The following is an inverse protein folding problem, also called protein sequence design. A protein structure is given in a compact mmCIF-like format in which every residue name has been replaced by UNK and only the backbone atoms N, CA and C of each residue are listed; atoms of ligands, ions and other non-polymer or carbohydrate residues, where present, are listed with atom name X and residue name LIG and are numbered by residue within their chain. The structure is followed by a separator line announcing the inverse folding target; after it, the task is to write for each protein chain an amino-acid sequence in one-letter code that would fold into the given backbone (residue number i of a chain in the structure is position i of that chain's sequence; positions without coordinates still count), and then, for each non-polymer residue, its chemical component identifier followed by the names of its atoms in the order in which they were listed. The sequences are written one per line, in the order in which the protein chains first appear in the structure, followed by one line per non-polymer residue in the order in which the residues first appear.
data_IF_182185137990
#
_entry.id   IF_182185137990
#
_cell.length_a   1.000
_cell.length_b   1.000
_cell.length_c   1.000
_cell.angle_alpha   90.00
_cell.angle_beta   90.00
_cell.angle_gamma   90.00
#
_symmetry.space_group_name_H-M   'P 1'
#
loop_
_entity.id
_entity.type
_entity.pdbx_description
1 polymer ?
#
# COMPACT_ATOMS: atom_id res chain seq x y z
N UNK A 1 19.81 57.96 24.33
CA UNK A 1 18.75 56.89 24.31
C UNK A 1 19.04 56.47 22.64
N UNK A 2 19.75 57.16 21.74
CA UNK A 2 20.46 56.90 20.66
C UNK A 2 21.42 56.23 20.32
N UNK A 3 22.34 56.12 20.79
CA UNK A 3 24.04 55.14 20.73
C UNK A 3 23.65 53.37 20.99
N UNK A 4 22.69 52.88 22.13
CA UNK A 4 22.10 51.54 21.73
C UNK A 4 21.37 51.01 20.67
N UNK A 5 20.79 51.76 20.05
CA UNK A 5 19.32 51.57 19.11
C UNK A 5 20.83 51.37 17.96
N UNK A 6 21.73 51.99 17.48
CA UNK A 6 22.66 51.78 16.38
C UNK A 6 24.22 50.63 16.67
N UNK A 7 24.15 50.31 17.32
CA UNK A 7 24.90 49.08 18.16
C UNK A 7 23.88 47.94 17.77
N UNK A 8 22.64 47.69 17.75
CA UNK A 8 22.17 46.72 18.55
C UNK A 8 21.49 46.10 15.92
N UNK A 9 21.53 47.25 15.69
CA UNK A 9 21.71 46.97 14.17
C UNK A 9 22.85 46.44 13.60
N UNK A 10 23.94 46.95 13.90
CA UNK A 10 25.06 46.33 13.23
C UNK A 10 25.42 45.20 13.56
N UNK A 11 24.76 44.11 13.99
CA UNK A 11 25.41 43.06 14.78
C UNK A 11 24.45 41.64 14.70
N UNK A 12 23.40 42.86 13.83
CA UNK A 12 21.96 41.63 13.27
C UNK A 12 22.56 40.51 12.80
N UNK A 13 23.40 39.76 12.83
CA UNK A 13 23.89 38.41 12.12
C UNK A 13 22.66 37.92 10.69
N UNK A 14 23.14 37.80 9.34
CA UNK A 14 22.10 37.35 8.73
C UNK A 14 21.96 36.09 9.24
N UNK A 15 20.96 35.64 10.25
CA UNK A 15 20.62 34.36 10.63
C UNK A 15 19.47 34.23 9.65
N UNK A 16 18.81 34.89 8.83
CA UNK A 16 18.00 34.38 8.40
C UNK A 16 18.06 33.38 6.98
N UNK A 17 19.44 34.20 6.24
CA UNK A 17 19.24 33.14 5.02
C UNK A 17 20.24 31.65 5.34
N UNK A 18 20.77 31.59 6.79
CA UNK A 18 21.46 29.84 6.74
C UNK A 18 20.18 29.31 6.91
N UNK A 19 19.28 29.41 8.18
CA UNK A 19 17.77 28.33 8.52
C UNK A 19 16.96 28.24 6.73
N UNK A 20 16.82 29.79 6.34
CA UNK A 20 15.93 29.08 5.10
C UNK A 20 16.96 28.17 4.13
N UNK A 21 18.33 27.91 3.72
CA UNK A 21 19.20 27.38 2.94
C UNK A 21 18.89 25.72 3.86
N UNK A 22 19.18 25.92 4.85
CA UNK A 22 18.96 24.42 5.47
C UNK A 22 17.55 23.70 5.63
N UNK A 23 15.88 24.74 5.82
CA UNK A 23 15.07 24.04 5.84
C UNK A 23 14.74 23.41 4.07
N UNK A 24 15.44 24.19 3.12
CA UNK A 24 14.93 23.90 1.56
C UNK A 24 16.09 22.69 1.58
N UNK A 25 17.31 22.30 2.05
CA UNK A 25 18.07 21.23 1.73
C UNK A 25 17.30 20.26 2.50
N UNK A 26 16.54 19.83 3.55
CA UNK A 26 16.12 19.09 4.15
C UNK A 26 14.76 18.77 3.67
N UNK A 27 14.07 19.78 3.29
CA UNK A 27 13.00 19.57 2.41
C UNK A 27 13.12 18.97 0.80
N UNK A 28 14.35 18.99 0.67
CA UNK A 28 14.51 18.32 -0.81
C UNK A 28 15.20 16.72 -0.49
N UNK A 29 16.12 16.17 0.19
CA UNK A 29 16.58 15.07 1.45
C UNK A 29 15.26 14.43 1.08
N UNK A 30 14.15 15.14 2.10
CA UNK A 30 12.93 14.42 2.36
C UNK A 30 11.99 13.86 1.26
N UNK A 31 11.76 15.23 0.72
CA UNK A 31 11.34 14.41 -0.61
C UNK A 31 12.05 13.67 -1.41
N UNK A 32 13.12 13.28 -2.03
CA UNK A 32 14.05 12.36 -2.35
C UNK A 32 13.63 10.80 -1.41
N UNK A 33 14.01 11.22 -0.19
CA UNK A 33 13.93 9.60 1.02
C UNK A 33 12.53 8.94 0.43
N UNK A 34 11.47 10.21 0.14
CA UNK A 34 10.14 9.36 0.33
C UNK A 34 10.27 8.66 -1.25
N UNK A 35 10.39 9.53 -1.95
CA UNK A 35 10.55 9.34 -3.18
C UNK A 35 11.00 7.60 -4.05
N UNK A 36 12.17 7.29 -3.06
CA UNK A 36 13.27 6.70 -3.47
C UNK A 36 12.50 5.31 -2.42
N UNK A 37 11.83 5.26 -1.12
CA UNK A 37 11.31 4.73 -0.42
C UNK A 37 9.63 4.19 -1.18
N UNK A 38 9.10 4.78 -1.83
CA UNK A 38 7.66 4.62 -2.51
C UNK A 38 8.68 3.55 -3.44
N UNK A 39 9.24 4.68 -4.56
CA UNK A 39 9.95 3.75 -5.56
C UNK A 39 10.82 2.15 -5.57
N UNK A 40 11.37 2.45 -4.48
CA UNK A 40 12.17 1.46 -4.07
C UNK A 40 11.07 0.10 -3.46
N UNK A 41 10.52 0.68 -2.82
CA UNK A 41 9.10 -0.44 -2.33
C UNK A 41 8.47 -1.06 -2.97
N UNK A 42 8.23 -0.14 -4.38
CA UNK A 42 7.74 -0.97 -5.91
C UNK A 42 8.25 -2.32 -6.36
N UNK A 43 9.85 -1.67 -6.31
CA UNK A 43 10.68 -2.65 -7.59
C UNK A 43 11.50 -3.49 -6.81
N UNK A 44 11.85 -3.30 -5.37
CA UNK A 44 12.85 -4.31 -4.71
C UNK A 44 12.84 -5.58 -4.84
N UNK A 45 11.99 -6.19 -4.90
CA UNK A 45 11.44 -7.58 -5.20
C UNK A 45 12.00 -7.69 -6.42
N UNK A 46 11.46 -7.15 -7.71
CA UNK A 46 11.85 -7.66 -8.59
C UNK A 46 13.50 -7.25 -8.85
N UNK A 47 13.90 -6.49 -8.22
CA UNK A 47 15.43 -6.31 -8.12
C UNK A 47 16.32 -7.33 -7.34
N UNK A 48 15.67 -7.82 -6.18
CA UNK A 48 16.12 -8.89 -5.57
C UNK A 48 16.09 -10.30 -6.46
N UNK A 49 14.84 -10.03 -7.21
CA UNK A 49 15.16 -11.54 -8.51
C UNK A 49 16.00 -11.97 -9.07
N UNK A 50 15.90 -10.39 -9.57
CA UNK A 50 16.98 -10.54 -10.29
C UNK A 50 18.55 -10.62 -10.19
N UNK A 51 18.93 -10.27 -8.72
CA UNK A 51 20.20 -10.48 -7.96
C UNK A 51 20.05 -12.24 -7.83
N UNK A 52 19.37 -12.98 -7.52
CA UNK A 52 18.79 -14.09 -7.07
C UNK A 52 19.04 -14.77 -8.19
N UNK A 53 18.58 -15.00 -9.79
CA UNK A 53 18.67 -14.96 -10.96
C UNK A 53 20.38 -15.17 -11.70
N UNK A 54 20.94 -14.30 -11.59
CA UNK A 54 22.16 -13.77 -12.07
C UNK A 54 23.04 -14.12 -11.06
N UNK A 55 23.29 -13.31 -10.27
CA UNK A 55 24.51 -12.91 -9.32
C UNK A 55 24.68 -13.70 -7.86
N UNK A 56 23.37 -13.95 -7.33
CA UNK A 56 23.64 -15.03 -5.91
C UNK A 56 22.37 -15.02 -5.56
N UNK A 57 22.60 -16.50 -4.57
CA UNK A 57 21.29 -17.13 -4.33
C UNK A 57 20.63 -15.87 -2.76
N UNK A 58 19.35 -15.44 -3.35
CA UNK A 58 18.87 -14.22 -2.44
C UNK A 58 17.90 -15.46 -0.81
N UNK A 59 18.32 -14.93 0.39
CA UNK A 59 17.35 -15.41 1.40
C UNK A 59 16.27 -14.41 1.71
N UNK A 60 15.16 -14.61 2.81
CA UNK A 60 14.56 -13.95 3.20
C UNK A 60 15.07 -13.17 4.08
N UNK A 61 16.63 -13.15 4.70
CA UNK A 61 16.87 -11.91 5.68
C UNK A 61 17.43 -10.98 4.88
N UNK A 62 17.49 -10.96 3.24
CA UNK A 62 17.68 -9.80 2.70
C UNK A 62 16.76 -9.47 1.93
N UNK A 63 15.76 -9.84 1.83
CA UNK A 63 14.46 -9.35 1.45
C UNK A 63 14.30 -8.51 2.54
N UNK A 64 13.71 -9.03 3.86
CA UNK A 64 13.71 -8.15 5.35
C UNK A 64 14.79 -7.32 5.16
N UNK A 65 15.65 -7.22 5.24
CA UNK A 65 16.79 -6.08 5.20
C UNK A 65 16.40 -4.99 4.19
N UNK A 66 16.61 -5.65 3.03
CA UNK A 66 15.71 -4.47 2.13
C UNK A 66 14.31 -3.30 2.73
N UNK A 67 13.65 -4.18 2.72
CA UNK A 67 12.11 -3.68 3.32
C UNK A 67 12.32 -3.13 4.84
N UNK A 68 13.29 -3.23 5.86
CA UNK A 68 14.02 -2.39 6.45
C UNK A 68 14.82 -1.03 6.52
N UNK A 69 15.52 -1.54 5.33
CA UNK A 69 16.13 -0.40 5.01
C UNK A 69 15.07 1.21 4.26
N UNK A 70 13.95 0.30 3.04
CA UNK A 70 12.86 1.23 3.12
C UNK A 70 11.88 2.03 4.24
N UNK A 71 11.89 1.22 4.89
CA UNK A 71 10.90 1.93 6.10
C UNK A 71 11.95 2.47 6.87
N UNK A 72 13.13 2.29 7.33
CA UNK A 72 14.00 3.14 8.11
C UNK A 72 14.37 4.89 7.19
N UNK A 73 14.38 4.34 5.92
CA UNK A 73 14.00 5.52 5.26
C UNK A 73 13.01 6.85 5.47
N UNK A 74 12.05 6.07 4.96
CA UNK A 74 10.94 6.52 5.23
C UNK A 74 10.62 7.05 6.69
N UNK A 75 10.88 6.68 7.67
CA UNK A 75 10.45 7.16 8.85
C UNK A 75 11.94 8.10 9.20
N UNK A 76 12.84 8.43 8.76
CA UNK A 76 13.63 9.86 8.78
C UNK A 76 12.74 10.88 8.15
N UNK A 77 11.49 10.44 7.10
CA UNK A 77 10.56 11.51 6.44
C UNK A 77 9.72 11.80 7.79
N UNK A 78 9.13 10.76 8.01
CA UNK A 78 7.64 10.92 9.11
C UNK A 78 8.12 11.30 10.12
N UNK A 79 9.27 10.62 10.68
CA UNK A 79 9.22 11.54 12.52
C UNK A 79 9.98 12.81 12.35
N UNK A 80 9.17 13.81 12.81
CA UNK A 80 9.26 14.87 12.80
C UNK A 80 9.20 15.63 14.30
N UNK A 81 9.31 16.61 14.15
CA UNK A 81 8.96 17.12 16.26
C UNK A 81 7.54 17.31 16.57
N UNK A 82 6.90 16.36 15.83
CA UNK A 82 5.06 16.12 16.33
C UNK A 82 4.81 14.75 16.94
N UNK A 83 4.41 15.01 18.25
CA UNK A 83 4.21 13.93 19.41
C UNK A 83 3.75 12.83 18.77
N UNK A 84 2.13 12.92 17.79
CA UNK A 84 1.58 12.10 17.42
C UNK A 84 1.90 10.75 16.89
N UNK A 85 2.80 11.18 16.46
CA UNK A 85 3.71 9.51 15.00
C UNK A 85 4.78 8.72 16.48
N UNK A 86 4.88 9.25 17.45
CA UNK A 86 5.74 8.76 18.69
C UNK A 86 4.78 7.55 19.70
N UNK A 87 3.86 8.32 20.16
CA UNK A 87 2.73 8.00 20.85
C UNK A 87 2.20 6.92 20.56
N UNK A 88 1.93 7.05 19.13
CA UNK A 88 1.26 5.59 18.31
C UNK A 88 2.49 4.60 18.21
N UNK A 89 3.56 4.92 18.38
CA UNK A 89 4.18 3.62 17.95
C UNK A 89 4.30 3.12 19.19
N UNK A 90 4.62 4.35 20.51
CA UNK A 90 4.68 3.33 21.84
C UNK A 90 3.31 2.77 21.96
N UNK A 91 2.17 2.82 21.97
CA UNK A 91 1.18 2.16 21.94
C UNK A 91 0.99 0.91 21.06
N UNK A 92 1.47 1.04 20.01
CA UNK A 92 1.04 0.16 19.31
C UNK A 92 2.57 -0.85 19.30
N UNK A 93 3.52 -0.79 19.47
CA UNK A 93 4.68 -1.61 19.92
C UNK A 93 4.40 -2.54 21.59
N UNK A 94 3.99 -1.38 22.40
CA UNK A 94 3.36 -1.76 23.55
C UNK A 94 2.58 -2.74 23.59
N UNK A 95 1.19 -2.55 22.83
CA UNK A 95 0.57 -3.33 22.64
C UNK A 95 1.03 -4.91 21.17
N UNK A 96 1.64 -4.54 20.80
CA UNK A 96 2.46 -6.17 20.37
C UNK A 96 3.68 -6.82 21.04
N UNK A 97 4.44 -6.34 22.00
CA UNK A 97 4.91 -7.00 23.26
C UNK A 97 3.73 -7.16 23.76
N UNK A 98 2.88 -7.27 24.43
CA UNK A 98 1.59 -7.48 24.99
C UNK A 98 1.32 -9.16 24.12
N UNK A 99 0.77 -8.74 23.42
CA UNK A 99 0.57 -9.81 22.23
C UNK A 99 1.59 -11.13 22.04
N UNK A 100 2.83 -10.77 22.08
CA UNK A 100 3.88 -11.69 21.98
C UNK A 100 4.55 -12.60 23.32
N UNK A 101 4.23 -11.71 24.47
CA UNK A 101 3.98 -12.11 26.12
C UNK A 101 2.73 -13.44 26.71
N UNK A 102 1.99 -12.73 25.70
CA UNK A 102 1.23 -13.95 25.38
C UNK A 102 0.83 -15.49 24.62
N UNK A 103 1.62 -14.99 23.62
CA UNK A 103 1.93 -16.31 22.31
C UNK A 103 3.56 -17.14 22.67
N UNK A 104 4.46 -16.34 23.55
CA UNK A 104 5.23 -17.10 23.70
C UNK A 104 6.37 -16.76 22.63
N UNK A 105 5.86 -15.96 21.59
CA UNK A 105 7.60 -16.07 20.27
C UNK A 105 7.32 -14.61 19.60
N UNK A 106 7.94 -13.78 19.47
CA UNK A 106 7.82 -12.54 18.77
C UNK A 106 7.13 -13.24 17.13
N UNK A 107 6.75 -11.93 16.57
CA UNK A 107 6.06 -11.80 15.16
C UNK A 107 6.89 -10.82 14.34
N UNK A 108 7.64 -10.60 14.00
CA UNK A 108 8.91 -9.37 13.76
C UNK A 108 7.63 -8.74 12.40
N UNK A 109 6.98 -9.93 11.45
CA UNK A 109 6.32 -9.88 10.33
C UNK A 109 5.20 -9.09 10.74
N UNK A 110 4.37 -9.02 11.92
CA UNK A 110 3.15 -8.49 12.22
C UNK A 110 3.87 -7.01 13.03
N UNK A 111 4.81 -6.91 13.19
CA UNK A 111 5.01 -5.34 13.62
C UNK A 111 5.57 -4.53 12.23
N UNK A 112 6.43 -5.02 11.16
CA UNK A 112 6.52 -4.71 9.95
C UNK A 112 5.54 -3.82 9.54
N UNK A 113 4.56 -4.87 9.31
CA UNK A 113 3.21 -4.63 8.70
C UNK A 113 2.56 -3.43 8.38
N UNK A 114 2.56 -2.79 9.97
CA UNK A 114 2.15 -2.00 10.22
C UNK A 114 3.00 -0.44 10.15
N UNK A 115 4.27 -0.73 10.59
CA UNK A 115 5.23 0.31 10.38
C UNK A 115 4.73 1.05 8.71
N UNK A 116 4.68 0.19 7.76
CA UNK A 116 5.01 0.70 6.68
C UNK A 116 3.44 1.33 6.71
N UNK A 117 2.02 1.20 6.99
CA UNK A 117 1.04 1.99 6.92
C UNK A 117 1.44 3.60 7.98
N UNK A 118 1.99 3.45 9.09
CA UNK A 118 2.35 4.32 9.48
C UNK A 118 3.46 5.24 9.39
N UNK A 119 4.55 4.82 8.90
CA UNK A 119 5.76 5.38 8.10
C UNK A 119 5.17 6.28 7.09
N UNK A 120 4.57 5.40 5.86
CA UNK A 120 4.45 6.59 4.77
C UNK A 120 3.10 7.43 4.34
N UNK A 121 2.28 7.46 5.98
CA UNK A 121 1.48 8.01 6.23
C UNK A 121 1.83 9.44 6.38
N UNK A 122 2.67 9.03 7.77
CA UNK A 122 3.17 10.42 8.34
C UNK A 122 4.27 10.70 7.63
N UNK A 123 4.77 10.34 6.69
CA UNK A 123 5.78 11.05 5.78
C UNK A 123 5.07 11.81 4.60
N UNK A 124 4.09 11.10 3.91
CA UNK A 124 2.96 11.90 2.99
C UNK A 124 2.50 12.92 3.57
N UNK A 125 2.02 13.04 5.39
CA UNK A 125 1.65 14.17 6.00
C UNK A 125 2.90 15.04 6.34
N UNK A 126 3.86 15.21 6.48
CA UNK A 126 4.69 15.90 6.68
C UNK A 126 5.36 16.70 5.38
N UNK A 127 5.67 15.89 4.66
CA UNK A 127 6.16 16.43 3.05
C UNK A 127 4.21 17.05 2.26
N UNK A 128 3.72 17.19 2.83
CA UNK A 128 2.11 17.74 2.10
C UNK A 128 2.52 18.21 0.51
N UNK A 129 2.84 17.47 -0.01
CA UNK A 129 3.51 17.64 -1.46
C UNK A 129 2.57 17.12 -2.55
N UNK A 130 1.28 17.59 -3.02
CA UNK A 130 0.54 16.84 -4.30
C UNK A 130 1.05 16.42 -5.38
N UNK A 131 2.29 17.88 -5.63
CA UNK A 131 3.12 17.68 -6.84
C UNK A 131 4.19 16.07 -6.98
N UNK A 132 4.55 16.04 -6.20
CA UNK A 132 5.34 14.83 -5.66
C UNK A 132 4.09 13.96 -5.84
N UNK A 133 2.99 13.74 -4.83
CA UNK A 133 2.24 12.46 -4.78
C UNK A 133 2.09 12.20 -6.24
N UNK A 134 1.38 13.28 -7.39
CA UNK A 134 0.76 12.94 -8.86
C UNK A 134 2.20 12.57 -9.22
N UNK A 135 3.18 12.72 -9.02
CA UNK A 135 4.72 12.33 -9.99
C UNK A 135 4.74 11.14 -9.66
N UNK A 136 4.52 10.59 -8.50
CA UNK A 136 4.60 9.43 -7.92
C UNK A 136 4.11 8.33 -8.30
N UNK A 137 2.52 8.68 -8.55
CA UNK A 137 1.51 7.98 -8.88
C UNK A 137 1.77 7.45 -10.63
N UNK A 138 2.06 8.91 -11.38
CA UNK A 138 2.62 8.58 -12.86
C UNK A 138 3.69 7.74 -13.25
N UNK A 139 4.81 8.51 -12.27
CA UNK A 139 6.26 6.92 -12.57
C UNK A 139 6.13 5.68 -12.01
N UNK A 140 5.61 5.16 -11.23
CA UNK A 140 5.27 4.24 -10.61
C UNK A 140 4.04 3.37 -11.81
N UNK A 141 3.10 3.82 -11.94
CA UNK A 141 2.22 3.62 -12.98
C UNK A 141 2.98 3.26 -13.80
N UNK A 142 3.75 4.13 -15.02
CA UNK A 142 5.01 3.73 -15.78
C UNK A 142 6.09 2.80 -16.14
N UNK A 143 6.49 2.40 -14.96
CA UNK A 143 7.21 1.44 -14.83
C UNK A 143 6.64 -0.04 -14.53
N UNK A 144 5.37 0.06 -13.95
CA UNK A 144 4.78 -1.43 -13.67
C UNK A 144 4.07 -1.72 -15.07
N UNK A 145 3.73 -0.84 -16.76
CA UNK A 145 3.76 -1.04 -17.09
C UNK A 145 4.46 -1.23 -18.33
N UNK A 146 6.00 -0.62 -18.28
CA UNK A 146 6.98 -0.84 -18.91
C UNK A 146 7.34 -1.85 -18.78
N UNK A 147 8.04 -2.95 -17.72
CA UNK A 147 7.87 -4.13 -17.11
C UNK A 147 7.07 -4.85 -17.74
N UNK A 148 5.82 -4.86 -17.68
CA UNK A 148 4.56 -5.49 -17.93
C UNK A 148 4.60 -5.90 -19.46
N UNK A 149 4.84 -4.81 -19.65
CA UNK A 149 4.73 -4.63 -21.44
C UNK A 149 6.42 -5.60 -21.95
N UNK A 150 7.38 -5.77 -21.73
CA UNK A 150 8.56 -6.70 -21.63
C UNK A 150 8.30 -7.57 -21.13
N UNK A 151 7.67 -8.08 -20.35
CA UNK A 151 7.23 -9.44 -19.50
C UNK A 151 5.95 -9.78 -20.74
N UNK A 152 5.20 -9.17 -21.14
CA UNK A 152 4.23 -9.73 -22.35
C UNK A 152 5.08 -10.11 -23.54
N UNK A 153 5.79 -9.25 -23.67
CA UNK A 153 6.19 -8.97 -25.38
C UNK A 153 7.60 -10.36 -25.59
N UNK A 154 8.07 -9.95 -24.69
CA UNK A 154 9.58 -10.71 -24.51
C UNK A 154 10.28 -11.99 -23.20
N UNK A 155 8.64 -13.05 -23.27
CA UNK A 155 8.45 -14.04 -22.37
C UNK A 155 10.03 -14.44 -21.88
N UNK A 156 10.66 -14.98 -22.82
CA UNK A 156 11.68 -16.02 -22.65
C UNK A 156 12.86 -15.45 -22.00
N UNK A 157 13.13 -13.81 -22.60
CA UNK A 157 14.14 -12.90 -22.24
C UNK A 157 13.48 -12.68 -20.74
N UNK A 158 12.64 -12.41 -20.54
CA UNK A 158 12.12 -11.92 -19.15
C UNK A 158 12.20 -13.09 -17.49
N UNK A 159 11.81 -14.50 -17.90
CA UNK A 159 12.46 -15.39 -17.28
C UNK A 159 13.74 -15.68 -16.94
N UNK A 160 14.50 -15.29 -18.46
CA UNK A 160 16.25 -15.33 -18.09
C UNK A 160 16.88 -14.90 -17.02
N UNK A 161 16.06 -13.43 -17.14
CA UNK A 161 16.50 -12.30 -15.75
C UNK A 161 15.64 -12.52 -14.75
N UNK A 162 14.66 -13.19 -14.84
CA UNK A 162 13.45 -13.23 -13.45
C UNK A 162 13.21 -14.68 -13.08
N UNK A 163 14.07 -15.09 -12.70
CA UNK A 163 13.08 -16.47 -12.77
C UNK A 163 12.29 -16.60 -11.01
N UNK A 164 11.16 -16.44 -11.08
CA UNK A 164 10.56 -16.15 -10.15
C UNK A 164 10.20 -17.40 -8.99
N UNK A 165 10.42 -18.24 -10.31
CA UNK A 165 9.84 -19.45 -9.13
C UNK A 165 11.08 -19.69 -8.18
N UNK A 166 12.06 -19.81 -8.85
CA UNK A 166 13.32 -19.50 -7.82
C UNK A 166 13.66 -18.75 -6.76
N UNK A 167 12.99 -17.74 -7.02
CA UNK A 167 13.20 -16.92 -6.31
C UNK A 167 12.40 -17.34 -4.98
N UNK A 168 11.18 -17.42 -5.21
CA UNK A 168 10.06 -17.80 -4.24
C UNK A 168 10.50 -19.12 -3.23
N UNK A 169 11.10 -19.75 -4.68
CA UNK A 169 11.76 -21.23 -3.18
C UNK A 169 12.67 -20.89 -2.97
N UNK A 170 13.92 -19.80 -3.19
CA UNK A 170 15.11 -19.39 -2.47
C UNK A 170 14.69 -18.31 -0.90
N UNK A 171 13.48 -18.03 -1.16
CA UNK A 171 13.37 -17.46 0.25
C UNK A 171 11.94 -17.99 0.83
N UNK A 172 11.78 -19.44 0.71
CA UNK A 172 10.56 -20.42 1.34
C UNK A 172 9.72 -20.34 1.44
N UNK A 173 8.97 -19.35 0.72
CA UNK A 173 7.61 -18.76 0.46
C UNK A 173 6.76 -19.57 0.07
N UNK A 174 7.26 -20.57 -1.12
CA UNK A 174 6.74 -21.66 -1.69
C UNK A 174 7.13 -23.14 -1.49
N UNK A 175 6.64 -24.11 -1.23
CA UNK A 175 7.51 -25.08 -1.21
C UNK A 175 7.46 -25.93 -2.71
N UNK A 176 7.83 -27.25 -2.95
CA UNK A 176 8.15 -27.79 -4.26
C UNK A 176 7.12 -28.89 -4.56
N UNK A 177 6.31 -29.17 -3.17
CA UNK A 177 4.95 -29.67 -3.47
C UNK A 177 3.90 -28.63 -4.34
N UNK A 178 4.02 -27.57 -4.02
CA UNK A 178 3.05 -26.48 -4.80
C UNK A 178 3.36 -26.08 -5.87
N UNK A 179 4.27 -26.90 -6.18
CA UNK A 179 5.03 -26.68 -8.17
C UNK A 179 4.63 -27.64 -9.05
N UNK A 180 3.78 -28.68 -8.93
CA UNK A 180 2.87 -29.85 -9.19
C UNK A 180 2.30 -29.06 -11.03
N UNK A 181 3.32 -29.27 -12.17
CA UNK A 181 2.73 -28.99 -13.13
C UNK A 181 3.71 -27.51 -13.68
N UNK A 182 3.92 -26.83 -12.93
CA UNK A 182 4.47 -25.61 -13.07
C UNK A 182 6.03 -25.86 -14.45
N UNK A 183 6.34 -26.01 -15.41
CA UNK A 183 7.35 -25.64 -16.45
C UNK A 183 8.65 -24.53 -16.63
N UNK A 184 7.31 -23.35 -16.25
CA UNK A 184 7.61 -21.75 -16.98
C UNK A 184 8.21 -20.62 -16.23
N UNK A 185 9.10 -21.07 -15.03
CA UNK A 185 9.94 -19.98 -14.31
C UNK A 185 8.80 -19.13 -13.12
N UNK A 186 7.74 -18.59 -13.93
CA UNK A 186 6.51 -17.85 -13.43
C UNK A 186 5.89 -17.74 -12.23
N UNK A 187 5.43 -17.44 -11.99
CA UNK A 187 4.57 -17.73 -9.89
C UNK A 187 3.50 -18.50 -10.59
N UNK A 188 3.02 -19.35 -9.22
CA UNK A 188 1.79 -19.98 -9.35
C UNK A 188 0.48 -19.71 -10.18
N UNK A 189 0.26 -18.63 -10.05
CA UNK A 189 -0.78 -17.82 -10.43
C UNK A 189 -0.63 -17.16 -12.03
N UNK A 190 0.79 -17.21 -12.59
CA UNK A 190 1.38 -16.69 -14.11
C UNK A 190 0.44 -16.91 -15.35
N UNK A 191 0.27 -18.39 -15.12
CA UNK A 191 -0.83 -19.04 -16.22
C UNK A 191 -1.93 -19.44 -15.58
N UNK A 192 -3.30 -19.09 -16.59
CA UNK A 192 -4.62 -19.05 -15.97
C UNK A 192 -4.91 -20.04 -17.51
N UNK A 193 -5.02 -21.11 -17.20
CA UNK A 193 -6.15 -22.25 -17.94
C UNK A 193 -7.50 -21.53 -18.41
N UNK A 194 -7.99 -21.61 -19.93
CA UNK A 194 -9.41 -21.60 -20.58
C UNK A 194 -10.14 -20.32 -19.90
N UNK A 195 -11.02 -19.35 -20.75
CA UNK A 195 -12.01 -18.75 -20.80
C UNK A 195 -12.60 -18.11 -19.85
N UNK A 196 -11.58 -17.58 -18.24
CA UNK A 196 -11.84 -16.90 -17.17
C UNK A 196 -10.95 -15.73 -17.13
N UNK A 197 -10.91 -15.30 -18.42
CA UNK A 197 -9.82 -14.16 -19.03
C UNK A 197 -10.21 -12.91 -18.88
N UNK A 198 -10.12 -11.64 -18.49
CA UNK A 198 -10.93 -10.25 -18.83
C UNK A 198 -11.11 -10.55 -20.63
N UNK A 199 -9.89 -10.36 -20.81
CA UNK A 199 -9.48 -9.98 -22.20
C UNK A 199 -9.05 -11.34 -22.91
N UNK A 200 -10.12 -12.46 -23.15
CA UNK A 200 -9.36 -13.58 -23.92
C UNK A 200 -8.69 -13.80 -25.27
N UNK A 201 -8.84 -12.65 -25.86
CA UNK A 201 -7.45 -12.54 -27.31
C UNK A 201 -6.13 -12.04 -27.13
N UNK A 202 -6.04 -11.63 -25.59
CA UNK A 202 -4.75 -11.35 -24.76
C UNK A 202 -3.50 -12.54 -24.29
N UNK A 203 -4.45 -13.69 -24.69
CA UNK A 203 -3.90 -15.41 -24.28
C UNK A 203 -3.75 -15.60 -22.61
N UNK A 204 -2.81 -16.37 -22.77
CA UNK A 204 -3.47 -17.24 -21.41
C UNK A 204 -2.50 -16.76 -19.76
N UNK A 205 -1.75 -15.92 -20.48
CA UNK A 205 -0.82 -15.04 -19.66
C UNK A 205 -0.64 -14.19 -18.87
N UNK A 206 -0.86 -14.46 -17.55
CA UNK A 206 -1.10 -13.43 -16.47
C UNK A 206 0.37 -12.37 -16.19
N UNK A 207 0.57 -11.02 -16.98
CA UNK A 207 1.71 -10.36 -16.24
C UNK A 207 1.63 -9.85 -14.87
N UNK A 208 2.80 -10.23 -14.82
CA UNK A 208 3.07 -10.25 -12.80
C UNK A 208 4.26 -8.67 -12.28
N UNK A 209 4.58 -8.14 -13.77
CA UNK A 209 5.31 -7.00 -14.22
C UNK A 209 6.38 -7.06 -12.69
N UNK A 210 7.31 -5.70 -12.48
CA UNK A 210 8.15 -5.63 -11.15
C UNK A 210 7.69 -6.40 -9.47
N UNK A 211 6.20 -6.61 -9.98
CA UNK A 211 5.71 -7.40 -8.39
C UNK A 211 6.04 -8.82 -7.90
N UNK A 212 6.08 -9.61 -9.62
CA UNK A 212 6.55 -11.04 -9.66
C UNK A 212 5.87 -11.99 -9.32
N UNK A 213 4.26 -11.11 -8.79
CA UNK A 213 2.99 -12.23 -8.94
C UNK A 213 1.37 -10.92 -9.26
N UNK A 214 0.58 -11.79 -10.38
CA UNK A 214 -0.28 -11.22 -11.08
C UNK A 214 -1.81 -10.33 -9.94
N UNK A 215 -1.60 -11.30 -8.38
CA UNK A 215 -2.62 -10.14 -7.74
C UNK A 215 -2.51 -9.15 -7.16
N UNK A 216 -0.93 -8.65 -6.95
CA UNK A 216 -0.52 -7.66 -6.23
C UNK A 216 -1.15 -6.38 -7.75
N UNK A 217 -0.63 -6.82 -9.13
CA UNK A 217 -0.94 -6.07 -10.26
C UNK A 217 -2.16 -5.51 -10.40
N UNK A 218 -3.14 -6.06 -9.97
CA UNK A 218 -4.30 -5.96 -9.51
C UNK A 218 -4.65 -4.61 -8.90
N UNK A 219 -4.17 -4.86 -7.46
CA UNK A 219 -4.01 -3.65 -6.15
C UNK A 219 -3.83 -2.44 -6.56
N UNK A 220 -2.43 -2.66 -7.09
CA UNK A 220 -1.68 -1.56 -7.70
C UNK A 220 -2.53 -0.48 -8.66
N UNK A 221 -3.19 -1.06 -9.86
CA UNK A 221 -4.17 -1.13 -11.12
C UNK A 221 -5.15 -0.16 -9.98
N UNK A 222 -5.70 -0.20 -8.79
CA UNK A 222 -6.63 -0.03 -8.26
C UNK A 222 -6.80 1.14 -7.40
N UNK A 223 -5.43 1.61 -7.02
CA UNK A 223 -4.51 2.49 -6.01
C UNK A 223 -4.57 3.35 -6.85
N UNK A 224 -3.50 3.41 -8.49
CA UNK A 224 -3.62 4.12 -8.91
C UNK A 224 -5.06 5.28 -9.97
N UNK A 225 -6.06 3.82 -10.39
CA UNK A 225 -7.21 4.96 -10.42
C UNK A 225 -7.94 5.28 -9.88
N UNK A 226 -7.99 4.65 -8.33
CA UNK A 226 -8.76 5.92 -7.24
C UNK A 226 -7.85 7.36 -6.74
N UNK A 227 -6.64 6.87 -7.02
CA UNK A 227 -5.70 8.71 -7.15
C UNK A 227 -6.37 9.55 -8.39
N UNK A 228 -6.25 9.01 -9.94
CA UNK A 228 -6.82 9.61 -10.78
C UNK A 228 -8.45 9.94 -10.81
N UNK A 229 -8.93 9.42 -10.21
CA UNK A 229 -10.62 9.48 -9.92
C UNK A 229 -10.53 10.26 -8.89
N UNK A 230 -9.99 10.53 -8.06
CA UNK A 230 -10.30 11.65 -6.62
C UNK A 230 -9.39 13.09 -7.42
N UNK A 231 -8.54 13.24 -8.31
CA UNK A 231 -7.49 14.14 -8.93
C UNK A 231 -7.70 14.47 -10.26
N UNK A 232 -8.97 15.24 -10.63
CA UNK A 232 -9.19 15.94 -11.91
C UNK A 232 -8.51 17.03 -12.07
N UNK A 233 -7.41 17.67 -10.88
CA UNK A 233 -6.45 18.22 -11.99
C UNK A 233 -5.20 18.28 -11.90
N UNK A 234 -4.87 16.72 -11.93
CA UNK A 234 -3.95 16.12 -12.29
C UNK A 234 -2.99 16.14 -13.78
N UNK A 235 -2.28 16.71 -13.97
CA UNK A 235 -1.37 17.00 -15.75
C UNK A 235 -1.74 15.80 -16.53
N UNK A 236 -1.36 14.76 -16.08
CA UNK A 236 -1.47 13.41 -16.87
C UNK A 236 -2.78 12.28 -16.82
N UNK A 237 -3.47 13.08 -15.85
CA UNK A 237 -4.85 12.11 -15.34
C UNK A 237 -5.07 10.92 -16.14
N UNK A 238 -5.48 11.33 -17.40
CA UNK A 238 -5.74 10.41 -18.33
C UNK A 238 -4.83 9.29 -18.99
N UNK A 239 -3.67 9.59 -19.03
CA UNK A 239 -2.45 9.13 -19.36
C UNK A 239 -2.21 7.90 -18.26
N UNK A 240 -2.51 8.38 -16.97
CA UNK A 240 -2.19 7.66 -15.77
C UNK A 240 -3.30 6.36 -15.62
N UNK A 241 -4.54 7.46 -16.13
CA UNK A 241 -5.73 6.29 -15.94
C UNK A 241 -5.72 5.57 -17.05
N UNK A 242 -5.04 5.34 -17.72
CA UNK A 242 -5.12 4.35 -19.02
C UNK A 242 -3.96 3.21 -18.40
N UNK A 243 -2.97 4.00 -17.97
CA UNK A 243 -1.98 3.04 -17.47
C UNK A 243 -2.50 2.23 -16.49
N UNK A 244 -3.38 2.32 -15.62
CA UNK A 244 -3.74 1.91 -14.74
C UNK A 244 -4.80 0.52 -15.10
N UNK A 245 -5.37 1.18 -16.00
CA UNK A 245 -6.56 -0.07 -16.99
C UNK A 245 -5.55 -0.85 -17.36
N UNK A 246 -4.45 -0.61 -18.11
CA UNK A 246 -3.83 -1.40 -18.93
C UNK A 246 -3.18 -2.71 -17.69
N UNK A 247 -2.77 -2.00 -16.72
CA UNK A 247 -2.14 -2.92 -15.68
C UNK A 247 -3.09 -3.98 -15.48
N UNK A 248 -4.44 -3.25 -14.93
CA UNK A 248 -5.95 -4.47 -14.52
C UNK A 248 -5.66 -5.46 -15.87
N UNK A 249 -5.61 -5.00 -17.03
CA UNK A 249 -6.11 -5.49 -17.77
C UNK A 249 -4.95 -6.95 -18.42
N UNK A 250 -3.18 -6.78 -17.82
CA UNK A 250 -2.47 -7.51 -18.49
C UNK A 250 -2.49 -8.09 -17.36
N UNK A 251 -2.80 -8.30 -16.12
CA UNK A 251 -2.46 -8.93 -14.85
C UNK A 251 -3.94 -9.49 -15.09
N UNK A 252 -4.77 -9.78 -15.68
CA UNK A 252 -5.83 -10.56 -15.93
C UNK A 252 -6.76 -9.88 -14.50
N UNK A 253 -6.54 -8.85 -13.87
CA UNK A 253 -6.89 -8.97 -12.23
C UNK A 253 -8.47 -8.23 -12.25
N UNK A 254 -9.31 -9.28 -11.79
CA UNK A 254 -10.75 -9.21 -11.90
C UNK A 254 -10.80 -8.56 -10.74
N UNK A 255 -10.52 -8.80 -9.20
CA UNK A 255 -10.72 -7.85 -7.88
C UNK A 255 -10.41 -6.64 -8.59
N UNK A 256 -9.30 -5.94 -9.10
CA UNK A 256 -8.73 -4.57 -9.46
C UNK A 256 -10.09 -4.06 -10.27
N UNK A 257 -10.85 -4.79 -11.58
CA UNK A 257 -11.34 -4.08 -12.10
C UNK A 257 -12.82 -3.79 -11.19
N UNK A 258 -13.06 -4.63 -10.82
CA UNK A 258 -14.31 -4.71 -9.71
C UNK A 258 -14.21 -3.58 -8.23
N UNK A 259 -12.80 -3.20 -8.38
CA UNK A 259 -12.52 -2.40 -7.27
C UNK A 259 -12.76 -0.94 -8.15
N UNK A 260 -12.46 -0.89 -9.02
CA UNK A 260 -12.43 0.66 -9.81
C UNK A 260 -13.71 0.76 -10.11
N UNK A 261 -15.12 -0.33 -10.40
CA UNK A 261 -16.04 -0.21 -10.78
C UNK A 261 -16.71 0.87 -9.78
N UNK A 262 -16.79 -0.45 -8.62
CA UNK A 262 -17.20 0.03 -6.78
C UNK A 262 -16.46 1.45 -6.43
N UNK A 263 -15.73 1.87 -6.61
CA UNK A 263 -15.16 3.06 -6.59
C UNK A 263 -15.87 4.09 -7.20
N UNK A 264 -15.61 3.87 -8.54
CA UNK A 264 -16.54 4.70 -8.95
C UNK A 264 -18.39 5.06 -9.63
N UNK A 265 -18.88 3.76 -9.23
CA UNK A 265 -20.25 3.95 -8.68
C UNK A 265 -20.60 4.44 -6.92
N UNK A 266 -19.59 4.21 -5.46
CA UNK A 266 -19.86 4.62 -5.00
C UNK A 266 -19.36 6.25 -4.50
N UNK A 267 -18.60 6.81 -5.64
CA UNK A 267 -18.44 8.40 -5.44
C UNK A 267 -19.30 9.31 -4.74
N UNK A 268 -21.07 9.29 -5.43
CA UNK A 268 -22.08 10.33 -4.73
C UNK A 268 -22.47 10.00 -3.04
N UNK A 269 -21.88 8.50 -2.60
CA UNK A 269 -21.99 8.33 -1.29
C UNK A 269 -20.59 8.69 -0.14
N UNK A 270 -19.51 8.80 -0.81
CA UNK A 270 -18.30 8.77 0.30
C UNK A 270 -18.81 9.89 0.88
N UNK A 271 -19.07 10.94 0.61
CA UNK A 271 -19.25 12.26 1.07
C UNK A 271 -20.23 12.28 1.98
N UNK A 272 -21.44 11.28 2.50
CA UNK A 272 -22.29 11.30 2.79
C UNK A 272 -22.35 10.45 4.03
N UNK A 273 -21.47 9.06 3.59
CA UNK A 273 -21.41 7.95 4.76
C UNK A 273 -20.77 8.51 6.25
N UNK A 274 -21.54 8.13 7.30
CA UNK A 274 -21.21 8.69 8.71
C UNK A 274 -20.06 7.70 8.89
N UNK A 275 -18.50 8.31 9.71
CA UNK A 275 -17.74 7.26 9.96
C UNK A 275 -18.17 6.10 10.96
N UNK A 276 -18.73 6.53 11.53
CA UNK A 276 -19.20 5.11 11.95
C UNK A 276 -19.67 4.34 11.64
N UNK A 277 -20.10 4.35 10.19
CA UNK A 277 -20.72 3.15 9.51
C UNK A 277 -19.45 2.91 8.93
N UNK A 278 -18.23 3.21 8.36
CA UNK A 278 -16.99 2.90 7.67
C UNK A 278 -16.40 2.12 9.10
N UNK A 279 -16.51 2.44 10.20
CA UNK A 279 -16.02 1.41 11.49
C UNK A 279 -16.71 0.67 11.57
N UNK A 280 -17.62 0.19 11.27
CA UNK A 280 -18.36 -0.74 11.87
C UNK A 280 -18.54 -1.80 10.73
N UNK A 281 -18.02 -1.40 9.69
CA UNK A 281 -18.09 -2.27 8.19
C UNK A 281 -17.48 -3.76 8.35
N UNK A 282 -16.71 -3.70 8.66
CA UNK A 282 -15.49 -4.96 8.44
C UNK A 282 -16.07 -5.31 9.45
N UNK A 283 -16.65 -5.58 10.73
CA UNK A 283 -17.08 -6.00 11.49
C UNK A 283 -18.58 -6.41 10.92
N UNK A 284 -19.61 -6.02 10.57
CA UNK A 284 -20.47 -6.59 10.20
C UNK A 284 -19.80 -7.60 9.04
N UNK A 285 -19.06 -7.38 7.99
CA UNK A 285 -19.03 -7.88 6.49
C UNK A 285 -17.96 -9.42 7.28
N UNK A 286 -17.48 -9.07 8.62
CA UNK A 286 -17.03 -10.27 9.61
C UNK A 286 -18.10 -11.59 10.25
N UNK A 287 -19.19 -11.01 10.83
CA UNK A 287 -20.49 -11.40 11.34
C UNK A 287 -20.68 -12.34 10.09
N UNK A 288 -21.24 -11.29 8.60
CA UNK A 288 -22.32 -12.12 7.83
C UNK A 288 -20.95 -12.92 7.27
N UNK A 289 -19.89 -12.99 6.99
CA UNK A 289 -19.22 -14.57 6.44
C UNK A 289 -18.87 -15.36 7.75
N UNK A 290 -18.41 -14.88 8.83
CA UNK A 290 -18.67 -15.80 9.97
C UNK A 290 -20.18 -16.75 9.89
N UNK A 291 -21.13 -16.15 9.84
CA UNK A 291 -22.57 -16.77 9.57
C UNK A 291 -22.59 -17.64 8.38
N UNK A 292 -22.48 -17.29 7.05
CA UNK A 292 -22.79 -17.89 6.05
C UNK A 292 -21.51 -18.91 6.37
N UNK A 293 -20.30 -19.19 6.92
CA UNK A 293 -19.35 -20.50 6.79
C UNK A 293 -20.36 -21.20 7.74
N UNK A 294 -20.24 -21.34 9.28
CA UNK A 294 -21.45 -21.44 10.35
C UNK A 294 -22.45 -22.44 9.40
N UNK A 295 -23.01 -22.00 9.01
CA UNK A 295 -24.54 -22.22 7.91
C UNK A 295 -24.03 -23.04 7.35
N UNK A 296 -23.23 -23.02 6.00
CA UNK A 296 -22.45 -23.59 4.36
C UNK A 296 -21.97 -24.89 4.90
N UNK A 297 -21.00 -24.81 6.26
CA UNK A 297 -19.73 -25.71 6.15
C UNK A 297 -19.16 -26.47 5.38
N UNK A 298 -18.45 -24.73 4.76
CA UNK A 298 -17.99 -24.84 3.52
C UNK A 298 -16.51 -25.48 3.74
N UNK A 299 -16.21 -26.31 2.69
CA UNK A 299 -14.44 -26.76 2.75
C UNK A 299 -13.58 -25.54 2.21
N UNK A 300 -13.73 -24.47 1.89
CA UNK A 300 -13.51 -23.80 0.67
C UNK A 300 -13.91 -24.14 -0.79
N UNK A 301 -13.62 -22.99 -1.52
CA UNK A 301 -14.15 -23.07 -2.94
C UNK A 301 -13.56 -22.63 -4.42
N UNK A 302 -14.61 -22.60 -5.50
CA UNK A 302 -13.75 -22.19 -6.63
C UNK A 302 -12.75 -21.17 -7.12
N UNK A 303 -11.74 -20.78 -7.50
CA UNK A 303 -11.06 -19.69 -7.90
C UNK A 303 -12.51 -18.28 -8.02
N UNK A 304 -13.55 -17.93 -8.02
CA UNK A 304 -14.32 -17.05 -8.20
C UNK A 304 -14.71 -16.46 -7.37
N UNK A 305 -15.52 -15.35 -7.35
CA UNK A 305 -15.70 -14.28 -6.24
C UNK A 305 -16.72 -15.34 -4.94
N UNK A 306 -17.46 -16.31 -5.38
CA UNK A 306 -18.03 -16.86 -4.91
C UNK A 306 -17.07 -17.89 -4.02
N UNK A 307 -16.12 -18.04 -4.36
CA UNK A 307 -15.27 -19.44 -3.57
C UNK A 307 -14.23 -18.54 -2.93
N UNK A 308 -14.05 -17.39 -3.37
CA UNK A 308 -13.13 -16.43 -2.48
C UNK A 308 -14.36 -15.99 -1.05
N UNK A 309 -15.56 -16.15 -1.07
CA UNK A 309 -16.23 -16.16 0.08
C UNK A 309 -16.42 -17.39 0.75
N UNK A 310 -16.24 -18.31 0.24
CA UNK A 310 -16.26 -19.13 0.90
C UNK A 310 -14.74 -19.75 1.71
N UNK A 311 -13.96 -19.34 0.95
CA UNK A 311 -12.33 -19.58 1.63
C UNK A 311 -12.28 -18.84 2.69
N UNK A 312 -12.64 -17.63 2.57
CA UNK A 312 -12.62 -16.60 3.75
C UNK A 312 -13.28 -17.21 4.94
N UNK A 313 -14.74 -17.44 4.82
CA UNK A 313 -15.85 -18.16 5.51
C UNK A 313 -15.01 -19.45 6.55
N UNK A 314 -14.73 -19.97 5.46
CA UNK A 314 -13.99 -21.39 5.63
C UNK A 314 -12.93 -20.91 6.93
N UNK A 315 -11.82 -19.89 6.51
CA UNK A 315 -10.65 -19.83 7.14
C UNK A 315 -11.39 -18.95 8.71
N UNK A 316 -12.20 -18.02 8.76
CA UNK A 316 -12.80 -17.73 9.98
C UNK A 316 -13.52 -18.37 10.89
N UNK A 317 -14.41 -19.66 10.45
CA UNK A 317 -14.67 -20.54 11.49
C UNK A 317 -13.84 -21.47 11.81
N UNK A 318 -12.94 -21.44 10.84
CA UNK A 318 -11.95 -22.55 11.57
C UNK A 318 -10.84 -22.01 12.62
N UNK A 319 -10.89 -20.72 12.90
CA UNK A 319 -9.93 -19.87 14.08
C UNK A 319 -10.38 -20.11 15.26
N UNK A 320 -8.90 -21.17 16.05
CA UNK A 320 -10.29 -20.50 17.69
C UNK A 320 -10.15 -19.61 18.36
N UNK A 321 -10.94 -19.16 18.67
CA UNK A 321 -11.95 -17.78 19.95
C UNK A 321 -10.14 -17.50 20.46
N UNK A 322 -9.50 -18.16 21.05
CA UNK A 322 -8.07 -17.26 21.89
C UNK A 322 -6.95 -16.92 20.34
N UNK A 323 -7.14 -17.49 19.54
CA UNK A 323 -6.69 -16.91 17.90
C UNK A 323 -7.01 -15.81 17.57
N UNK A 324 -8.18 -15.51 17.73
CA UNK A 324 -8.98 -14.13 17.28
C UNK A 324 -8.94 -12.98 17.92
N UNK A 325 -8.44 -13.45 19.46
CA UNK A 325 -8.47 -12.64 20.73
C UNK A 325 -6.82 -11.90 20.54
N UNK A 326 -6.35 -12.83 19.79
CA UNK A 326 -4.75 -12.96 19.63
C UNK A 326 -3.73 -13.61 20.90
N UNK A 327 -4.46 -14.06 21.39
CA UNK A 327 -4.08 -14.66 22.95
C UNK A 327 -2.86 -16.14 22.44
N UNK A 328 -3.11 -17.01 21.37
CA UNK A 328 -2.90 -17.88 20.47
C UNK A 328 -2.25 -17.76 19.25
N UNK A 329 -1.03 -18.26 18.54
CA UNK A 329 -0.97 -18.50 17.36
C UNK A 329 -1.56 -19.54 16.67
N UNK A 330 -1.99 -19.56 15.10
CA UNK A 330 -2.09 -20.75 14.38
C UNK A 330 -0.88 -21.16 13.11
N UNK A 331 -1.29 -22.21 12.63
CA UNK A 331 -0.48 -22.78 11.42
C UNK A 331 -1.13 -22.92 10.50
N UNK A 332 -2.30 -22.37 10.38
CA UNK A 332 -3.15 -22.10 9.32
C UNK A 332 -2.55 -20.79 8.33
N UNK A 333 -2.30 -21.77 7.24
CA UNK A 333 -1.98 -20.16 6.11
C UNK A 333 -3.22 -19.33 5.76
N UNK A 334 -3.39 -18.28 6.22
CA UNK A 334 -4.08 -17.07 6.33
C UNK A 334 -4.04 -15.85 5.46
N UNK A 335 -3.00 -16.08 4.33
CA UNK A 335 -2.64 -15.32 3.67
C UNK A 335 -3.63 -15.03 2.35
N UNK A 336 -4.33 -15.78 1.99
CA UNK A 336 -5.41 -15.77 1.20
C UNK A 336 -7.12 -15.09 1.82
N UNK A 337 -6.77 -14.49 2.94
CA UNK A 337 -7.98 -13.64 3.52
C UNK A 337 -7.12 -12.58 4.14
N UNK A 338 -7.37 -11.53 4.03
CA UNK A 338 -6.57 -10.08 5.06
C UNK A 338 -7.64 -10.58 6.39
N UNK A 339 -8.44 -10.44 6.42
CA UNK A 339 -9.75 -10.58 7.89
C UNK A 339 -8.71 -11.53 8.66
N UNK A 340 -8.42 -13.18 8.32
CA UNK A 340 -8.07 -13.59 8.98
C UNK A 340 -6.69 -13.85 9.43
N UNK A 341 -5.90 -13.25 8.45
CA UNK A 341 -4.74 -12.30 8.86
C UNK A 341 -4.39 -10.97 9.76
N UNK A 342 -5.53 -10.38 9.57
CA UNK A 342 -5.38 -9.41 10.30
C UNK A 342 -6.04 -10.26 12.40
N UNK A 343 -6.47 -10.47 12.33
CA UNK A 343 -7.34 -11.63 13.71
C UNK A 343 -5.89 -11.89 13.95
N UNK A 344 -5.53 -13.23 13.42
CA UNK A 344 -4.20 -13.79 13.54
C UNK A 344 -3.07 -13.54 13.71
N UNK A 345 -2.73 -12.19 13.47
CA UNK A 345 -1.67 -11.26 13.50
C UNK A 345 -1.75 -10.25 14.69
N UNK A 346 -2.84 -9.53 14.90
CA UNK A 346 -3.08 -8.70 15.56
C UNK A 346 -4.57 -8.60 16.58
N UNK A 347 -5.03 -9.77 16.62
CA UNK A 347 -6.49 -9.95 17.31
C UNK A 347 -7.23 -9.05 16.77
N UNK A 348 -8.12 -9.57 17.24
CA UNK A 348 -9.84 -8.50 17.48
C UNK A 348 -9.47 -6.87 18.17
N UNK A 349 -9.10 -6.98 19.26
CA UNK A 349 -8.45 -5.77 19.86
C UNK A 349 -7.35 -5.00 19.04
N UNK A 350 -6.51 -5.24 18.68
CA UNK A 350 -5.50 -4.77 17.36
C UNK A 350 -6.43 -4.03 16.38
N UNK A 351 -6.68 -5.21 15.34
CA UNK A 351 -8.15 -4.67 14.18
C UNK A 351 -8.78 -3.45 14.93
N UNK A 352 -9.70 -3.37 16.15
CA UNK A 352 -10.65 -2.40 16.11
C UNK A 352 -9.90 -0.90 15.73
N UNK A 353 -8.71 -1.13 17.15
CA UNK A 353 -7.45 -0.22 17.24
C UNK A 353 -7.39 0.30 15.70
N UNK A 354 -6.61 -0.37 14.94
CA UNK A 354 -6.04 0.16 13.80
C UNK A 354 -7.04 0.33 13.04
N UNK A 355 -8.24 -0.16 12.65
CA UNK A 355 -9.00 0.24 11.55
C UNK A 355 -9.53 1.81 12.24
N UNK A 356 -10.00 1.71 13.45
CA UNK A 356 -10.58 2.64 14.18
C UNK A 356 -9.45 4.34 13.71
N UNK A 357 -7.69 4.25 13.83
CA UNK A 357 -6.87 4.80 13.42
C UNK A 357 -7.45 4.94 12.22
N UNK A 358 -7.39 4.29 10.83
CA UNK A 358 -7.73 4.82 9.32
C UNK A 358 -9.68 5.38 9.60
N UNK A 359 -10.29 5.07 9.50
CA UNK A 359 -11.71 5.45 9.75
C UNK A 359 -11.39 7.33 10.46
N UNK A 360 -11.08 7.33 11.52
CA UNK A 360 -10.84 8.47 12.74
C UNK A 360 -9.85 9.36 12.23
N UNK A 361 -8.60 9.01 11.08
CA UNK A 361 -7.52 10.19 10.57
C UNK A 361 -7.93 11.35 10.23
N UNK A 362 -7.46 12.67 10.67
CA UNK A 362 -7.73 13.68 10.95
C UNK A 362 -7.70 14.13 8.84
N UNK A 363 -8.84 14.84 8.69
CA UNK A 363 -9.03 15.13 7.24
C UNK A 363 -9.53 16.92 7.17
N UNK A 364 -8.64 17.68 6.49
CA UNK A 364 -8.99 18.80 6.28
C UNK A 364 -10.31 19.71 5.81
N UNK A 365 -10.32 18.27 4.49
CA UNK A 365 -11.28 18.41 3.18
C UNK A 365 -12.28 17.86 2.93
N UNK A 366 -13.42 18.15 2.23
CA UNK A 366 -14.77 17.33 2.22
C UNK A 366 -14.32 16.39 1.02
N UNK A 367 -13.25 17.11 -0.05
CA UNK A 367 -12.75 15.97 -0.85
C UNK A 367 -11.87 15.02 -0.41
N UNK A 368 -11.20 15.16 0.30
CA UNK A 368 -10.22 14.12 1.44
C UNK A 368 -10.91 12.98 1.62
N UNK A 369 -12.33 13.29 2.20
CA UNK A 369 -13.43 12.12 2.67
C UNK A 369 -13.70 11.36 1.34
N UNK A 370 -13.81 11.69 0.15
CA UNK A 370 -13.87 10.51 -0.73
C UNK A 370 -12.66 10.01 -1.22
N UNK A 371 -11.65 10.16 -1.26
CA UNK A 371 -10.54 9.54 -1.27
C UNK A 371 -10.46 8.19 -0.22
N UNK A 372 -10.47 9.28 0.92
CA UNK A 372 -10.47 8.18 2.24
C UNK A 372 -11.26 6.80 2.20
N UNK A 373 -12.40 7.04 1.90
CA UNK A 373 -13.87 6.49 1.17
C UNK A 373 -13.52 5.13 0.28
N UNK A 374 -12.65 6.14 -0.68
CA UNK A 374 -11.81 4.52 -1.74
C UNK A 374 -10.93 3.88 -0.88
N UNK A 375 -10.20 4.41 -0.36
CA UNK A 375 -9.13 3.38 0.07
C UNK A 375 -9.65 2.76 1.19
N UNK A 376 -10.85 3.11 2.26
CA UNK A 376 -11.48 2.14 3.28
C UNK A 376 -12.37 0.98 1.73
N UNK A 377 -13.10 1.66 1.05
CA UNK A 377 -13.53 0.17 0.13
C UNK A 377 -12.43 -0.54 -0.66
N UNK A 378 -11.35 -0.25 -0.69
CA UNK A 378 -10.68 -1.00 -1.27
C UNK A 378 -9.86 -1.68 -0.14
N UNK A 379 -9.95 -1.61 0.91
CA UNK A 379 -9.04 -2.42 2.11
C UNK A 379 -10.31 -3.39 2.44
N UNK A 380 -11.50 -2.90 2.34
CA UNK A 380 -12.36 -4.13 2.63
C UNK A 380 -12.63 -4.81 2.01
N UNK A 381 -12.43 -4.87 0.44
CA UNK A 381 -12.40 -5.73 -0.64
C UNK A 381 -11.40 -6.69 -0.80
N UNK A 382 -10.18 -5.92 -0.25
CA UNK A 382 -9.23 -6.52 -0.11
C UNK A 382 -8.50 -7.35 1.20
N UNK A 383 -9.38 -7.17 2.16
CA UNK A 383 -9.33 -8.32 3.36
C UNK A 383 -10.26 -9.44 3.14
N UNK A 384 -11.13 -9.89 2.38
CA UNK A 384 -11.79 -10.60 1.92
C UNK A 384 -11.21 -11.34 1.09
N UNK A 385 -10.02 -11.10 0.25
CA UNK A 385 -9.36 -11.83 -0.98
C UNK A 385 -7.69 -11.96 -0.55
N UNK A 386 -6.80 -11.13 0.60
CA UNK A 386 -5.70 -11.25 0.79
C UNK A 386 -4.96 -10.33 1.78
N UNK A 387 -3.98 -10.99 2.25
CA UNK A 387 -3.42 -9.38 3.06
C UNK A 387 -2.40 -8.85 2.39
N UNK A 388 -2.17 -8.95 1.31
CA UNK A 388 -1.17 -7.90 0.18
C UNK A 388 -1.69 -6.38 0.54
N UNK A 389 -2.76 -5.74 1.49
CA UNK A 389 -2.36 -4.62 2.05
C UNK A 389 -1.67 -4.07 2.76
N UNK A 390 -1.03 -4.80 3.87
CA UNK A 390 0.12 -5.16 4.57
C UNK A 390 1.40 -4.86 3.84
N UNK A 391 1.72 -4.98 2.23
CA UNK A 391 2.91 -5.34 1.66
C UNK A 391 3.19 -4.34 1.27
N UNK A 392 4.76 -3.76 1.60
CA UNK A 392 5.20 -2.38 1.13
C UNK A 392 5.25 -2.02 -0.14
N UNK A 393 4.86 -3.45 -1.36
CA UNK A 393 5.03 -2.89 -2.48
C UNK A 393 4.01 -1.94 -3.49
N UNK A 394 2.90 -2.30 -2.03
CA UNK A 394 1.41 -1.20 -2.92
C UNK A 394 1.25 -0.80 -2.09
N UNK A 395 1.32 -0.87 -0.57
CA UNK A 395 0.92 -0.27 1.07
C UNK A 395 1.71 1.27 0.72
N UNK A 396 3.12 1.20 0.29
CA UNK A 396 4.05 2.55 0.28
C UNK A 396 3.38 3.34 -0.86
N UNK A 397 3.08 3.07 -1.78
CA UNK A 397 2.34 4.61 -2.79
C UNK A 397 0.87 4.98 -2.01
N UNK A 398 -0.16 3.86 -1.33
CA UNK A 398 -0.93 4.28 -1.09
C UNK A 398 -1.38 5.16 0.23
N UNK A 399 -0.72 4.32 1.36
CA UNK A 399 -0.43 5.14 2.31
C UNK A 399 0.16 6.65 2.50
N UNK A 400 0.98 6.69 1.66
CA UNK A 400 1.79 8.00 1.29
C UNK A 400 0.24 9.10 0.58
N UNK A 401 -0.35 8.58 -0.20
CA UNK A 401 -1.78 9.30 -0.54
C UNK A 401 -1.97 10.05 -0.03
N UNK A 402 -2.72 8.88 0.98
CA UNK A 402 -3.11 9.00 1.96
C UNK A 402 -3.05 10.01 3.08
N UNK A 403 -1.78 9.98 3.05
CA UNK A 403 -0.83 10.73 4.16
C UNK A 403 -0.98 12.23 3.68
N UNK A 404 -0.42 12.03 2.29
CA UNK A 404 -0.41 13.96 1.89
C UNK A 404 -1.82 14.74 1.94
N UNK A 405 -3.18 13.74 1.27
CA UNK A 405 -4.33 14.82 1.46
C UNK A 405 -4.93 14.67 2.96
N UNK A 406 -4.47 14.30 4.12
CA UNK A 406 -4.62 14.44 5.60
C UNK A 406 -5.08 15.73 5.58
N UNK A 407 -3.93 16.87 5.25
CA UNK A 407 -3.59 17.84 5.91
C UNK A 407 -3.67 18.99 4.65
N UNK A 408 -4.38 18.61 3.57
CA UNK A 408 -4.78 19.25 2.78
C UNK A 408 -6.26 20.14 2.55
N UNK A 409 -6.24 21.73 2.25
CA UNK A 409 -7.00 21.75 2.08
C UNK A 409 -8.19 22.18 1.10
N UNK A 410 -9.41 22.48 0.90
CA UNK A 410 -10.03 21.98 -0.55
C UNK A 410 -9.59 22.80 -1.69
N UNK A 411 -9.11 24.54 -1.45
CA UNK A 411 -8.45 25.26 -1.77
C UNK A 411 -7.29 24.51 -2.83
N UNK A 412 -6.06 24.02 -1.68
CA UNK A 412 -5.26 23.58 -2.46
C UNK A 412 -5.26 22.15 -3.25
N UNK A 413 -6.25 21.22 -2.84
CA UNK A 413 -6.80 20.17 -4.18
C UNK A 413 -7.05 21.03 -5.30
N UNK A 414 -7.97 21.88 -5.06
CA UNK A 414 -8.55 22.77 -6.06
C UNK A 414 -8.13 23.29 -7.93
N UNK A 415 -6.57 23.61 -7.17
CA UNK A 415 -5.64 24.65 -7.80
C UNK A 415 -5.12 23.28 -8.88
N UNK A 416 -4.88 23.77 -10.26
CA UNK A 416 -4.20 23.55 -11.50
C UNK A 416 -3.05 23.39 -10.73
N UNK A 417 -2.21 22.70 -11.96
CA UNK A 417 -0.58 22.75 -11.49
C UNK A 417 0.00 24.02 -12.30
N UNK A 418 -0.60 24.57 -12.80
CA UNK A 418 0.58 25.97 -13.33
C UNK A 418 -0.06 26.95 -12.40
N UNK A 419 -1.30 27.33 -11.58
CA UNK A 419 -1.50 28.00 -10.52
C UNK A 419 -0.28 28.01 -9.41
N UNK A 420 -0.03 27.18 -9.24
CA UNK A 420 0.65 27.07 -8.15
C UNK A 420 2.66 26.94 -8.15
N UNK A 421 2.71 27.08 -9.66
CA UNK A 421 4.29 28.13 -9.67
C UNK A 421 4.35 29.32 -10.02
N UNK A 422 3.14 29.75 -10.01
CA UNK A 422 3.24 30.87 -10.23
C UNK A 422 3.18 32.18 -8.51
N UNK A 423 2.47 31.46 -7.97
CA UNK A 423 1.96 31.70 -6.70
C UNK A 423 3.55 31.53 -5.67
N UNK A 424 4.50 30.91 -6.38
CA UNK A 424 5.61 30.49 -5.29
C UNK A 424 6.41 31.66 -5.88
N UNK A 425 6.49 32.28 -7.05
CA UNK A 425 7.45 33.27 -7.33
C UNK A 425 6.31 34.71 -6.98
N UNK A 426 5.21 34.48 -6.66
CA UNK A 426 4.59 36.34 -6.37
C UNK A 426 5.02 37.01 -4.82
N UNK A 427 5.47 36.04 -3.72
CA UNK A 427 5.73 36.05 -2.45
C UNK A 427 7.21 36.24 -2.53
N UNK A 428 8.28 36.64 -3.32
CA UNK A 428 9.50 36.88 -3.68
C UNK A 428 9.86 38.15 -3.78
N UNK A 429 8.71 38.95 -3.93
CA UNK A 429 8.52 40.50 -5.24
C UNK A 429 7.72 41.58 -4.01
N UNK A 430 7.27 40.72 -2.96
CA UNK A 430 6.76 42.00 -2.20
C UNK A 430 8.26 42.26 -0.61
#
# INVERSE_FOLDING_TARGET
MSVLQDVSARYALPVRGVAAADDDAWRGLSARLAAFSVIGGLVFNALLCLVNTRVMRVSDGHVMMSEMVLIGCVFIVALGRRTAPYMLLAVFISYMLFLFTMRGQPDLKAVRDILIPIGFYFAGRTLHDLRLADRLVFISAAIVVAVGLFEYMALDVYISFFNVIGYYLARGSVTVDQLYGQTTGLFISGMRPSARTILPFLGMHRVSSVFLEPVSVGNFGAIVYGWCLFRPTMRLRFVTLFLALTVIALGDARFGLYTCILMTLLLPVYRFMPRLAWYVLPFIMLSVLAYYGIQSGTQGGPNDIGGRFQVTAHLLTSLDLRVVFGAQTTTQFTADSGLAYTLTKFGLFGFMGLWGLLVFAPLKSGRARIFHGMVIVYLLLLMIISDSGYSIKTAGLLWFLFGTISVLDEAALGRKPRDASQAGRGLSAA
#
